data_IF_274013956259
#
_entry.id   IF_274013956259
#
_cell.length_a   1.000
_cell.length_b   1.000
_cell.length_c   1.000
_cell.angle_alpha   90.00
_cell.angle_beta   90.00
_cell.angle_gamma   90.00
#
_symmetry.space_group_name_H-M   'P 1'
#
loop_
_entity.id
_entity.type
_entity.pdbx_description
1 polymer ?
#
# COMPACT_ATOMS: atom_id res chain seq x y z
N UNK A 1 -6.94 -44.25 -3.63
CA UNK A 1 -8.76 -44.04 -3.88
C UNK A 1 -8.78 -42.61 -5.13
N UNK A 2 -9.39 -43.00 -5.92
CA UNK A 2 -9.15 -41.92 -6.99
C UNK A 2 -9.87 -40.99 -6.54
N UNK A 3 -9.35 -39.28 -6.51
CA UNK A 3 -9.76 -38.30 -6.20
C UNK A 3 -10.84 -37.81 -7.37
N UNK A 4 -11.85 -37.43 -6.82
CA UNK A 4 -13.06 -36.97 -7.92
C UNK A 4 -12.23 -35.36 -8.58
N UNK A 5 -12.46 -35.58 -9.49
CA UNK A 5 -12.32 -34.57 -10.55
C UNK A 5 -13.22 -33.60 -10.13
N UNK A 6 -13.08 -32.73 -9.01
CA UNK A 6 -13.94 -32.05 -8.80
C UNK A 6 -14.23 -30.89 -10.09
N UNK A 7 -15.70 -30.44 -10.49
CA UNK A 7 -15.43 -29.51 -11.68
C UNK A 7 -15.75 -28.03 -11.18
N UNK A 8 -14.49 -27.64 -11.80
CA UNK A 8 -14.16 -26.44 -10.90
C UNK A 8 -14.91 -25.32 -11.83
N UNK A 9 -15.92 -25.64 -12.66
CA UNK A 9 -16.59 -24.50 -13.59
C UNK A 9 -17.29 -23.43 -12.92
N UNK A 10 -17.58 -23.74 -11.74
CA UNK A 10 -19.00 -22.83 -11.11
C UNK A 10 -17.99 -21.92 -10.30
N UNK A 11 -16.86 -22.15 -10.10
CA UNK A 11 -15.88 -21.24 -9.69
C UNK A 11 -14.83 -20.26 -10.65
N UNK A 12 -14.82 -20.61 -11.96
CA UNK A 12 -14.40 -20.24 -12.90
C UNK A 12 -14.22 -18.61 -13.10
N UNK A 13 -15.21 -17.98 -13.31
CA UNK A 13 -15.44 -16.89 -12.45
C UNK A 13 -14.76 -15.78 -11.71
N UNK A 14 -14.70 -16.62 -10.39
CA UNK A 14 -14.14 -16.01 -9.02
C UNK A 14 -12.23 -16.70 -8.68
N UNK A 15 -12.11 -17.05 -9.53
CA UNK A 15 -10.19 -17.93 -9.77
C UNK A 15 -10.27 -16.63 -10.51
N UNK A 16 -10.86 -16.90 -11.36
CA UNK A 16 -10.06 -15.64 -12.92
C UNK A 16 -9.37 -14.58 -12.40
N UNK A 17 -10.94 -13.81 -11.85
CA UNK A 17 -11.23 -12.80 -11.26
C UNK A 17 -9.77 -12.46 -9.67
N UNK A 18 -9.70 -13.04 -9.25
CA UNK A 18 -8.68 -13.82 -8.33
C UNK A 18 -7.03 -13.30 -8.56
N UNK A 19 -7.39 -14.17 -9.86
CA UNK A 19 -5.93 -14.75 -10.41
C UNK A 19 -5.37 -13.46 -11.52
N UNK A 20 -6.76 -12.40 -12.08
CA UNK A 20 -6.15 -11.24 -12.56
C UNK A 20 -5.57 -10.24 -11.74
N UNK A 21 -6.40 -10.45 -10.24
CA UNK A 21 -6.36 -9.52 -9.51
C UNK A 21 -4.94 -9.68 -8.28
N UNK A 22 -3.66 -10.25 -9.25
CA UNK A 22 -2.66 -10.92 -8.58
C UNK A 22 -2.86 -11.24 -6.79
N UNK A 23 -3.63 -12.21 -7.13
CA UNK A 23 -3.68 -13.17 -5.14
C UNK A 23 -2.71 -14.25 -5.79
N UNK A 24 -2.14 -14.72 -4.37
CA UNK A 24 -1.40 -15.60 -4.66
C UNK A 24 -1.92 -16.65 -4.94
N UNK A 25 -1.45 -17.91 -5.46
CA UNK A 25 -1.67 -19.00 -6.00
C UNK A 25 -2.14 -19.98 -4.78
N UNK A 26 -1.61 -19.40 -3.44
CA UNK A 26 -1.44 -20.41 -2.57
C UNK A 26 -3.47 -19.82 -1.84
N UNK A 27 -3.20 -18.68 -1.99
CA UNK A 27 -4.75 -18.38 -1.43
C UNK A 27 -5.73 -18.35 -2.66
N UNK A 28 -5.37 -18.53 -3.78
CA UNK A 28 -6.71 -19.14 -4.72
C UNK A 28 -6.90 -20.72 -5.00
N UNK A 29 -5.83 -21.56 -4.21
CA UNK A 29 -6.49 -22.66 -4.51
C UNK A 29 -7.29 -23.24 -2.90
N UNK A 30 -6.98 -22.28 -1.99
CA UNK A 30 -7.78 -21.93 -0.79
C UNK A 30 -9.57 -22.21 -1.30
N UNK A 31 -9.45 -21.11 -1.97
CA UNK A 31 -11.24 -20.86 -2.22
C UNK A 31 -11.90 -21.45 -2.55
N UNK A 32 -12.13 -23.30 -3.25
CA UNK A 32 -12.80 -23.98 -3.44
C UNK A 32 -12.72 -24.77 -2.22
N UNK A 33 -11.84 -24.93 -1.38
CA UNK A 33 -12.13 -25.68 -0.06
C UNK A 33 -12.68 -24.81 0.97
N UNK A 34 -12.64 -23.38 0.84
CA UNK A 34 -13.52 -23.13 1.74
C UNK A 34 -14.85 -22.43 1.51
N UNK A 35 -14.98 -22.48 0.21
CA UNK A 35 -16.50 -22.35 -0.26
C UNK A 35 -17.40 -23.94 -0.50
N UNK A 36 -16.75 -24.96 -1.06
CA UNK A 36 -17.18 -25.87 -1.83
C UNK A 36 -16.92 -27.34 -1.11
N UNK A 37 -15.99 -27.60 -0.37
CA UNK A 37 -15.19 -28.58 0.19
C UNK A 37 -14.19 -28.86 -0.70
N UNK A 38 -13.72 -28.56 -1.74
CA UNK A 38 -13.20 -29.12 -2.78
C UNK A 38 -11.72 -28.54 -2.88
N UNK A 39 -10.79 -29.42 -2.55
CA UNK A 39 -9.49 -29.69 -2.61
C UNK A 39 -8.72 -29.54 -3.61
N UNK A 40 -8.44 -28.67 -4.41
CA UNK A 40 -7.52 -28.83 -6.01
C UNK A 40 -5.63 -28.39 -5.72
N UNK A 41 -5.27 -28.62 -6.15
CA UNK A 41 -3.81 -28.92 -6.29
C UNK A 41 -3.02 -27.42 -7.27
N UNK A 42 -2.05 -26.75 -7.23
CA UNK A 42 -1.25 -25.59 -8.24
C UNK A 42 -1.51 -26.18 -9.66
N UNK A 43 -1.14 -27.16 -9.62
CA UNK A 43 -0.89 -27.99 -10.97
C UNK A 43 -2.26 -27.99 -11.71
N UNK A 44 -3.79 -28.34 -10.61
CA UNK A 44 -4.94 -28.22 -11.30
C UNK A 44 -5.36 -27.15 -11.18
N UNK A 45 -5.30 -25.68 -11.05
CA UNK A 45 -5.13 -24.54 -10.76
C UNK A 45 -4.49 -24.02 -12.65
N UNK A 46 -3.48 -24.09 -12.66
CA UNK A 46 -2.94 -23.79 -13.75
C UNK A 46 -3.00 -24.83 -15.06
N UNK A 47 -3.26 -25.96 -14.73
CA UNK A 47 -4.16 -26.60 -15.89
C UNK A 47 -5.89 -26.13 -16.49
N UNK A 48 -6.31 -25.82 -15.24
CA UNK A 48 -7.14 -24.90 -15.79
C UNK A 48 -7.39 -23.65 -16.07
N UNK A 49 -6.55 -22.84 -15.86
CA UNK A 49 -6.01 -21.46 -16.44
C UNK A 49 -6.05 -21.93 -17.29
N UNK A 50 -4.98 -22.58 -18.22
CA UNK A 50 -4.61 -22.53 -19.26
C UNK A 50 -6.10 -23.08 -20.24
N UNK A 51 -6.77 -24.35 -19.28
CA UNK A 51 -8.18 -24.70 -20.23
C UNK A 51 -9.39 -23.20 -20.54
N UNK A 52 -9.13 -22.38 -19.77
CA UNK A 52 -9.49 -21.00 -19.84
C UNK A 52 -8.92 -20.03 -20.45
N UNK A 53 -7.91 -20.09 -21.33
CA UNK A 53 -7.12 -18.93 -22.39
C UNK A 53 -6.67 -17.86 -21.10
N UNK A 54 -6.33 -18.06 -19.91
CA UNK A 54 -5.58 -17.26 -18.84
C UNK A 54 -4.04 -17.45 -19.04
N UNK A 55 -3.16 -16.47 -18.79
CA UNK A 55 -1.46 -16.15 -19.21
C UNK A 55 -1.31 -17.51 -17.90
N UNK A 56 0.27 -18.01 -17.93
CA UNK A 56 -0.10 -19.19 -17.09
C UNK A 56 0.57 -18.72 -15.72
N UNK A 57 1.11 -17.25 -15.94
CA UNK A 57 1.62 -16.39 -15.15
C UNK A 57 1.05 -14.94 -15.01
N UNK A 58 1.07 -14.82 -13.96
CA UNK A 58 0.81 -13.29 -13.41
C UNK A 58 1.98 -12.35 -13.98
N UNK A 59 0.94 -11.41 -14.00
CA UNK A 59 2.14 -9.99 -14.39
C UNK A 59 2.76 -9.39 -12.94
N UNK A 60 4.08 -9.67 -12.95
CA UNK A 60 4.75 -8.88 -11.95
C UNK A 60 4.52 -7.71 -11.65
N UNK A 61 4.73 -7.24 -10.63
CA UNK A 61 4.24 -5.32 -9.93
C UNK A 61 5.81 -4.61 -10.73
N UNK A 62 5.47 -4.31 -11.23
CA UNK A 62 6.68 -3.10 -11.84
C UNK A 62 6.63 -2.13 -10.73
N UNK A 63 8.08 -1.67 -9.46
CA UNK A 63 7.83 -0.77 -8.71
C UNK A 63 8.49 0.88 -10.18
N UNK A 64 7.46 1.82 -10.32
CA UNK A 64 7.53 2.68 -11.31
C UNK A 64 7.20 3.82 -10.49
N UNK A 65 7.97 4.58 -11.29
CA UNK A 65 7.08 5.89 -10.44
C UNK A 65 5.87 6.50 -9.97
N UNK A 66 5.00 6.14 -11.82
CA UNK A 66 3.48 6.53 -11.19
C UNK A 66 3.20 5.79 -10.53
N UNK A 67 3.67 4.50 -10.42
CA UNK A 67 2.81 3.58 -9.02
C UNK A 67 3.62 4.20 -7.79
N UNK A 68 4.22 4.36 -7.83
CA UNK A 68 4.57 5.04 -6.32
C UNK A 68 3.92 6.22 -5.61
N UNK A 69 3.88 7.29 -7.44
CA UNK A 69 3.10 8.26 -6.89
C UNK A 69 1.27 8.23 -6.55
N UNK A 70 0.86 6.92 -6.97
CA UNK A 70 -0.49 6.55 -6.63
C UNK A 70 -0.86 6.23 -5.49
N UNK A 71 0.32 5.26 -4.92
CA UNK A 71 0.61 4.95 -3.77
C UNK A 71 0.18 5.84 -2.42
N UNK A 72 1.33 7.00 -3.29
CA UNK A 72 1.51 7.88 -2.24
C UNK A 72 0.37 9.01 -1.79
N UNK A 73 -0.54 8.95 -3.05
CA UNK A 73 -1.61 10.09 -2.79
C UNK A 73 -2.79 9.54 -1.99
N UNK A 74 -3.00 8.07 -2.80
CA UNK A 74 -3.82 7.26 -1.65
C UNK A 74 -3.16 7.35 -0.44
N UNK A 75 -2.32 7.07 0.03
CA UNK A 75 -1.86 7.07 1.64
C UNK A 75 -2.26 8.25 2.22
N UNK A 76 -1.61 9.51 1.54
CA UNK A 76 -1.22 10.47 2.19
C UNK A 76 -2.44 11.42 2.39
N UNK A 77 -2.77 11.58 1.30
CA UNK A 77 -4.37 12.37 0.29
C UNK A 77 -5.85 12.07 1.18
N UNK A 78 -5.55 10.72 1.34
CA UNK A 78 -7.07 9.92 1.03
C UNK A 78 -7.22 9.21 2.60
N UNK A 79 -5.62 8.90 2.92
CA UNK A 79 -6.22 8.03 4.25
C UNK A 79 -6.10 6.54 3.65
N UNK A 80 -6.43 5.93 2.87
CA UNK A 80 -7.13 5.15 2.31
C UNK A 80 -6.09 4.02 2.90
N UNK A 81 -6.35 2.69 3.28
CA UNK A 81 -6.28 1.58 3.49
C UNK A 81 -5.38 0.25 2.80
N UNK A 82 -4.77 -0.64 2.96
CA UNK A 82 -3.64 -1.23 1.90
C UNK A 82 -4.89 -1.55 0.86
N UNK A 83 -5.95 -2.62 1.62
CA UNK A 83 -6.79 -2.96 0.63
C UNK A 83 -7.15 -1.82 -0.35
N UNK A 84 -8.24 -0.70 -0.03
CA UNK A 84 -8.43 0.60 -0.75
C UNK A 84 -7.44 0.70 -1.71
N UNK A 85 -5.97 1.45 -1.34
CA UNK A 85 -4.89 1.72 -2.45
C UNK A 85 -5.10 0.39 -3.46
N UNK A 86 -4.78 -1.06 -2.94
CA UNK A 86 -5.00 -2.04 -4.09
C UNK A 86 -6.10 -2.14 -4.90
N UNK A 87 -7.52 -2.11 -4.34
CA UNK A 87 -8.47 -2.09 -5.15
C UNK A 87 -8.10 -0.88 -5.97
N UNK A 88 -7.93 0.18 -5.60
CA UNK A 88 -7.73 1.42 -6.50
C UNK A 88 -7.22 1.37 -7.78
N UNK A 89 -5.87 0.92 -7.10
CA UNK A 89 -4.56 0.65 -8.61
C UNK A 89 -4.73 -0.78 -8.84
N UNK A 90 -5.53 -1.56 -8.90
CA UNK A 90 -5.92 -2.69 -9.93
C UNK A 90 -7.03 -1.69 -10.77
N UNK A 91 -8.21 -1.20 -9.90
CA UNK A 91 -9.23 -0.87 -10.97
C UNK A 91 -8.20 0.11 -12.46
N UNK A 92 -7.03 0.53 -11.97
CA UNK A 92 -6.33 1.25 -13.41
C UNK A 92 -5.87 0.65 -14.34
N UNK A 93 -5.93 -0.82 -14.08
CA UNK A 93 -5.21 -1.62 -14.88
C UNK A 93 -4.05 -2.24 -14.32
N UNK A 94 -3.43 -1.45 -13.73
CA UNK A 94 -1.84 -2.09 -13.02
C UNK A 94 -2.02 -2.87 -12.42
N UNK A 95 -0.91 -4.11 -12.66
CA UNK A 95 -0.29 -5.46 -12.17
C UNK A 95 -0.11 -5.03 -10.97
N UNK A 96 -0.81 -4.88 -9.69
CA UNK A 96 -0.23 -4.76 -7.79
C UNK A 96 -0.67 -5.97 -7.29
N UNK A 97 0.31 -7.25 -6.65
CA UNK A 97 -0.17 -7.69 -5.95
C UNK A 97 0.00 -7.05 -4.14
N UNK A 98 -0.65 -7.64 -3.15
CA UNK A 98 -0.25 -7.14 -1.97
C UNK A 98 0.52 -7.29 -1.45
N UNK A 99 1.83 -8.17 -1.51
CA UNK A 99 2.90 -7.83 -0.76
C UNK A 99 3.92 -7.31 -1.88
N UNK A 100 3.71 -6.88 -3.25
CA UNK A 100 4.14 -5.84 -3.83
C UNK A 100 4.27 -4.29 -3.17
N UNK A 101 2.36 -4.10 -3.02
CA UNK A 101 2.31 -3.00 -2.64
C UNK A 101 2.93 -2.63 -1.04
N UNK A 102 2.78 -3.41 -0.18
CA UNK A 102 3.54 -3.63 1.01
C UNK A 102 5.12 -3.26 1.28
N UNK A 103 6.19 -3.97 -0.28
CA UNK A 103 7.36 -4.14 -0.76
C UNK A 103 7.82 -2.38 -0.78
N UNK A 104 7.06 -2.15 -2.12
CA UNK A 104 6.90 -0.50 -2.81
C UNK A 104 6.71 0.42 -1.50
N UNK A 105 5.97 0.23 -0.59
CA UNK A 105 5.41 1.36 0.32
C UNK A 105 6.75 1.28 1.39
N UNK A 106 7.03 0.17 2.04
CA UNK A 106 8.08 -0.26 3.33
C UNK A 106 9.21 0.61 2.30
N UNK A 107 9.93 0.31 0.78
CA UNK A 107 10.53 1.14 0.41
C UNK A 107 10.57 2.55 0.27
N UNK A 108 9.63 3.24 0.04
CA UNK A 108 9.26 4.40 0.18
C UNK A 108 9.29 5.18 1.77
N UNK A 109 9.44 4.27 2.85
CA UNK A 109 9.31 4.99 4.33
C UNK A 109 7.61 4.65 4.57
N UNK A 110 6.90 4.35 4.00
CA UNK A 110 5.34 4.39 4.35
C UNK A 110 5.12 3.35 4.96
N UNK A 111 4.95 3.21 6.53
CA UNK A 111 4.35 1.93 7.80
C UNK A 111 3.19 2.45 7.99
N UNK A 112 2.56 1.34 8.06
CA UNK A 112 1.17 1.70 9.26
C UNK A 112 1.51 1.32 10.51
N UNK A 113 2.89 0.67 10.95
CA UNK A 113 3.39 0.69 12.50
C UNK A 113 4.59 1.31 12.49
N UNK A 114 4.89 1.70 12.94
CA UNK A 114 6.10 2.45 13.31
C UNK A 114 7.45 1.56 14.64
N UNK A 115 8.11 1.32 14.12
CA UNK A 115 9.43 1.03 15.51
C UNK A 115 9.86 2.69 15.83
N UNK A 116 10.68 2.68 17.03
CA UNK A 116 11.14 3.83 17.24
C UNK A 116 12.16 5.11 16.45
N UNK A 117 13.05 3.43 16.48
CA UNK A 117 14.14 3.94 15.25
C UNK A 117 13.68 4.46 13.90
N UNK A 118 12.29 3.90 13.08
CA UNK A 118 11.46 4.64 12.10
C UNK A 118 10.73 6.17 13.15
N UNK A 119 10.31 6.30 13.90
CA UNK A 119 9.48 7.44 14.26
C UNK A 119 10.92 8.29 14.05
N UNK A 120 12.23 8.44 14.94
CA UNK A 120 13.29 9.27 14.73
C UNK A 120 13.78 9.88 13.45
N UNK A 121 14.08 8.38 12.66
CA UNK A 121 14.09 8.94 11.21
C UNK A 121 13.22 9.87 10.58
N UNK A 122 12.23 9.48 10.45
CA UNK A 122 10.83 10.36 10.20
C UNK A 122 10.85 11.52 10.53
N UNK A 123 11.21 12.18 11.86
CA UNK A 123 11.23 13.01 13.00
C UNK A 123 12.54 14.08 11.80
N UNK A 124 13.87 13.48 12.07
CA UNK A 124 14.99 13.77 11.53
C UNK A 124 14.34 14.51 10.25
N UNK A 125 13.71 13.51 9.36
CA UNK A 125 13.97 14.24 8.20
C UNK A 125 12.72 15.32 7.66
N UNK A 126 11.52 15.29 8.78
CA UNK A 126 10.76 16.29 9.03
C UNK A 126 11.26 17.84 9.31
N UNK A 127 12.55 17.66 10.20
CA UNK A 127 13.28 18.80 10.72
C UNK A 127 13.92 19.35 9.71
N UNK A 128 14.31 18.54 9.03
CA UNK A 128 15.37 18.75 7.43
C UNK A 128 14.53 19.61 6.74
N UNK A 129 12.99 19.16 6.38
CA UNK A 129 12.30 19.79 5.63
C UNK A 129 11.51 21.03 6.16
N UNK A 130 11.87 20.91 7.39
CA UNK A 130 10.94 22.58 8.31
C UNK A 130 12.04 23.58 8.02
N UNK A 131 13.53 23.02 8.01
CA UNK A 131 14.25 24.13 7.93
C UNK A 131 14.83 24.66 6.48
N UNK A 132 14.11 24.34 5.32
CA UNK A 132 14.30 24.28 3.45
C UNK A 132 13.13 26.28 3.61
N UNK A 133 13.96 26.80 3.12
CA UNK A 133 13.71 28.40 2.64
C UNK A 133 12.35 28.26 2.90
N UNK A 134 11.44 27.76 1.59
CA UNK A 134 10.47 27.81 1.81
C UNK A 134 9.11 27.32 2.84
N UNK A 135 9.82 26.92 3.66
CA UNK A 135 9.14 26.89 5.05
C UNK A 135 9.67 27.99 6.23
N UNK A 136 10.47 28.12 6.20
CA UNK A 136 11.21 28.81 7.29
C UNK A 136 10.51 30.46 7.09
N UNK A 137 10.73 31.04 5.71
CA UNK A 137 10.23 32.48 5.44
C UNK A 137 8.58 32.71 5.44
N UNK A 138 7.64 32.11 5.25
CA UNK A 138 6.31 32.07 5.12
C UNK A 138 5.34 31.46 5.94
N UNK A 139 5.34 30.21 6.23
CA UNK A 139 4.16 29.85 6.71
C UNK A 139 4.37 29.30 8.39
N UNK A 140 5.64 29.02 8.90
CA UNK A 140 5.71 28.44 10.62
C UNK A 140 5.20 29.05 11.32
N UNK A 141 5.06 30.71 11.36
CA UNK A 141 4.69 31.51 12.55
C UNK A 141 2.91 31.70 12.37
N UNK A 142 2.36 30.63 11.32
CA UNK A 142 0.76 30.98 11.46
C UNK A 142 0.26 29.80 11.07
N UNK A 143 0.70 28.85 11.13
CA UNK A 143 0.47 27.50 11.28
C UNK A 143 -0.04 26.99 12.42
N UNK A 144 -1.18 26.59 12.92
CA UNK A 144 -1.42 25.84 14.11
C UNK A 144 -1.17 24.45 14.32
N UNK A 145 -1.04 23.50 15.12
CA UNK A 145 -0.67 22.01 14.89
C UNK A 145 -0.79 21.21 13.37
N UNK A 146 -2.72 21.37 13.20
CA UNK A 146 -3.08 20.54 12.33
C UNK A 146 -2.45 21.08 10.91
N UNK A 147 -2.61 22.42 10.90
CA UNK A 147 -1.60 22.69 9.28
C UNK A 147 -0.72 22.39 9.00
N UNK A 148 0.42 22.81 10.02
CA UNK A 148 1.95 22.28 10.04
C UNK A 148 1.76 20.38 9.79
N UNK A 149 1.02 19.76 10.20
CA UNK A 149 1.18 18.63 9.87
C UNK A 149 0.43 17.95 8.81
N UNK A 150 -0.48 18.70 8.27
CA UNK A 150 -1.16 18.24 7.07
C UNK A 150 -0.28 19.11 6.10
N UNK A 151 0.47 20.29 6.29
CA UNK A 151 1.42 19.99 5.17
C UNK A 151 2.55 18.78 5.17
N UNK A 152 2.99 18.98 5.81
CA UNK A 152 4.45 18.08 6.12
C UNK A 152 3.80 16.17 5.52
N UNK A 153 2.85 16.36 5.99
CA UNK A 153 2.13 15.01 5.11
C UNK A 153 1.41 15.22 3.51
N UNK A 154 1.67 16.04 3.19
CA UNK A 154 0.94 16.14 1.88
C UNK A 154 2.17 16.52 0.81
N UNK A 155 3.07 17.34 1.06
CA UNK A 155 4.18 18.58 0.38
C UNK A 155 5.35 17.62 0.69
N UNK A 156 5.86 16.97 1.75
CA UNK A 156 7.05 16.45 2.03
C UNK A 156 6.78 14.26 2.32
N UNK A 157 5.28 14.49 1.98
CA UNK A 157 4.96 12.63 2.41
C UNK A 157 5.89 12.05 3.39
N UNK A 158 5.63 12.30 4.39
CA UNK A 158 6.62 12.18 5.79
C UNK A 158 5.65 11.81 6.58
N UNK A 159 5.29 10.60 6.93
CA UNK A 159 4.08 9.93 7.64
C UNK A 159 4.61 10.12 9.48
N UNK A 160 4.58 11.04 9.97
CA UNK A 160 4.62 11.70 11.15
C UNK A 160 3.34 11.47 12.15
N UNK A 161 3.38 11.41 13.60
CA UNK A 161 2.23 12.09 14.52
C UNK A 161 2.30 12.89 14.47
N UNK A 162 0.73 13.83 14.20
CA UNK A 162 0.63 15.12 14.35
C UNK A 162 1.80 15.85 16.04
N UNK A 163 1.09 14.82 16.90
CA UNK A 163 1.96 15.25 18.11
C UNK A 163 3.11 15.13 18.07
N UNK A 164 4.02 14.41 17.90
CA UNK A 164 5.73 14.22 17.66
C UNK A 164 5.96 15.32 16.67
N UNK A 165 5.44 15.31 16.11
CA UNK A 165 6.02 16.68 14.82
C UNK A 165 5.68 18.12 15.56
N UNK A 166 4.60 18.47 16.31
CA UNK A 166 4.34 19.45 16.79
C UNK A 166 5.48 19.75 18.38
N UNK A 167 5.17 18.66 18.73
CA UNK A 167 6.25 18.69 20.01
C UNK A 167 8.09 19.30 19.48
N UNK A 168 8.03 18.95 18.48
CA UNK A 168 9.84 18.67 17.66
C UNK A 168 9.82 19.92 17.36
N UNK A 169 8.57 20.79 16.28
CA UNK A 169 8.56 21.97 16.04
C UNK A 169 8.34 23.58 17.45
N UNK A 170 7.98 22.95 18.08
CA UNK A 170 7.55 24.07 19.42
C UNK A 170 8.71 24.14 20.00
N UNK A 171 9.81 22.78 20.06
CA UNK A 171 11.60 22.44 20.66
C UNK A 171 12.05 23.54 19.79
N UNK A 172 11.75 23.34 18.43
CA UNK A 172 12.48 24.47 17.49
C UNK A 172 12.59 25.75 17.48
N UNK A 173 11.05 26.23 17.41
CA UNK A 173 10.70 27.25 17.25
C UNK A 173 9.73 27.99 18.18
N UNK A 174 10.39 27.68 19.70
CA UNK A 174 9.27 28.48 20.98
C UNK A 174 8.79 29.79 20.81
N UNK A 175 9.58 30.81 20.09
CA UNK A 175 9.17 32.08 19.93
C UNK A 175 7.76 32.35 18.57
N UNK A 176 7.69 30.70 18.25
CA UNK A 176 6.51 31.14 16.90
C UNK A 176 4.81 30.45 17.63
N UNK A 177 5.47 29.88 18.60
CA UNK A 177 4.24 28.66 19.47
C UNK A 177 3.72 29.36 20.63
N UNK A 178 3.59 30.94 20.79
CA UNK A 178 3.40 31.51 21.71
C UNK A 178 2.03 31.99 22.21
#
# INVERSE_FOLDING_TARGET
MPRSKGDLSPLRDIIITAYREQTSVSDIVALPKDKFDLAITDRTLYRRLQEWNEPLHQQRTADTGQLRSLIQDEFFTRGSSDSEILRYVRSLGLPLSKAGLERIRKDMGIFRRRTSAQLEAQLLQAVDFMETPSLSSILIPRLGRRSLWKHVLQVAHIPIPGKALYETFSQLYPQEVA
#
